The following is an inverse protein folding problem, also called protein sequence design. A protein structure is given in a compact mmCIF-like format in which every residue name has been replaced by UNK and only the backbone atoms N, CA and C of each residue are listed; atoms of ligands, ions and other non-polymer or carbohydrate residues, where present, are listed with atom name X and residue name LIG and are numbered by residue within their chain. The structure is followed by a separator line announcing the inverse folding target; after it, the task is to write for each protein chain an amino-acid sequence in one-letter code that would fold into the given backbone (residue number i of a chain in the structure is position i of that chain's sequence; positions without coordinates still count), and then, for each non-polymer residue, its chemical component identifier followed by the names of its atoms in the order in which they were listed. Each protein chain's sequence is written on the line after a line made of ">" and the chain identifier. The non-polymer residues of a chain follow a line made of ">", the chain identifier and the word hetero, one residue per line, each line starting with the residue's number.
data_IF_966388583450
#
_entry.id   IF_966388583450
#
_cell.length_a   1.000
_cell.length_b   1.000
_cell.length_c   1.000
_cell.angle_alpha   90.00
_cell.angle_beta   90.00
_cell.angle_gamma   90.00
#
_symmetry.space_group_name_H-M   'P 1'
#
loop_
_entity.id
_entity.type
_entity.pdbx_description
1 polymer ?
#
# COMPACT_ATOMS: atom_id res chain seq x y z
N UNK A 1 9.81 13.53 7.81
CA UNK A 1 10.82 12.84 7.60
C UNK A 1 11.48 13.42 6.40
N UNK A 2 13.08 12.76 6.11
CA UNK A 2 13.33 13.05 4.58
C UNK A 2 13.56 11.78 4.02
N UNK A 3 13.40 12.00 3.06
CA UNK A 3 13.57 10.80 1.87
C UNK A 3 13.97 10.71 0.86
N UNK A 4 14.51 9.98 0.21
CA UNK A 4 15.32 10.09 -0.91
C UNK A 4 14.97 8.86 -2.00
N UNK A 5 14.04 9.16 -3.41
CA UNK A 5 13.51 8.04 -3.93
C UNK A 5 14.34 7.85 -4.65
N UNK A 6 14.76 6.75 -5.18
CA UNK A 6 15.55 6.44 -6.92
C UNK A 6 14.90 5.67 -7.17
N UNK A 7 14.53 6.13 -8.80
CA UNK A 7 14.41 5.43 -9.94
C UNK A 7 12.50 6.47 -9.74
N UNK A 8 12.06 6.51 -10.42
CA UNK A 8 10.71 7.36 -10.55
C UNK A 8 9.71 7.07 -11.92
N UNK A 9 10.01 5.67 -11.57
CA UNK A 9 9.03 4.27 -12.63
C UNK A 9 7.41 5.02 -11.69
N UNK A 10 6.61 4.06 -12.72
CA UNK A 10 5.18 4.51 -11.51
C UNK A 10 5.47 3.92 -9.92
N UNK A 11 5.91 2.96 -9.39
CA UNK A 11 6.04 2.53 -7.99
C UNK A 11 6.71 3.79 -7.63
N UNK A 12 8.51 4.37 -7.72
CA UNK A 12 8.53 5.39 -7.05
C UNK A 12 7.69 6.62 -7.31
N UNK A 13 7.79 7.00 -8.18
CA UNK A 13 6.70 8.14 -8.47
C UNK A 13 5.55 7.91 -7.66
N UNK A 14 4.90 7.19 -7.57
CA UNK A 14 3.40 6.65 -6.38
C UNK A 14 4.08 6.99 -4.99
N UNK A 15 4.69 6.47 -4.83
CA UNK A 15 5.80 6.41 -3.81
C UNK A 15 5.90 8.19 -3.35
N UNK A 16 6.29 8.55 -3.64
CA UNK A 16 7.44 10.07 -3.90
C UNK A 16 5.99 10.89 -3.37
N UNK A 17 5.10 10.93 -4.98
CA UNK A 17 3.93 11.63 -4.68
C UNK A 17 3.00 11.94 -2.95
N UNK A 18 2.55 10.49 -2.44
CA UNK A 18 2.14 10.20 -1.31
C UNK A 18 2.81 10.44 -0.48
N UNK A 19 4.33 10.11 0.27
CA UNK A 19 5.11 10.77 1.04
C UNK A 19 5.16 12.25 1.17
N UNK A 20 4.87 13.20 0.18
CA UNK A 20 5.24 14.41 -0.12
C UNK A 20 3.56 15.00 0.71
N UNK A 21 2.49 14.26 -0.45
CA UNK A 21 1.14 14.70 0.33
C UNK A 21 0.78 14.39 2.00
N UNK A 22 1.82 13.42 2.65
CA UNK A 22 2.01 13.58 3.92
C UNK A 22 2.61 14.33 4.88
N UNK A 23 3.39 15.41 3.89
CA UNK A 23 3.89 16.36 4.71
C UNK A 23 4.69 16.02 5.01
N UNK A 24 6.15 15.33 3.91
CA UNK A 24 7.24 14.53 4.47
C UNK A 24 8.05 15.68 3.02
N UNK A 25 9.58 15.69 2.94
CA UNK A 25 10.50 15.88 2.60
C UNK A 25 11.20 15.08 1.45
N UNK A 26 10.87 15.02 0.21
CA UNK A 26 11.13 13.70 -0.92
C UNK A 26 11.70 14.51 -1.93
N UNK A 27 12.96 13.88 -2.15
CA UNK A 27 13.92 13.76 -3.14
C UNK A 27 13.46 12.89 -4.42
N UNK A 28 13.14 12.88 -5.22
CA UNK A 28 13.24 12.09 -6.17
C UNK A 28 14.02 12.23 -7.28
N UNK A 29 15.22 10.80 -7.47
CA UNK A 29 16.08 10.92 -8.85
C UNK A 29 15.66 10.18 -9.64
N UNK A 30 16.28 10.20 -11.04
CA UNK A 30 15.75 9.69 -12.31
C UNK A 30 16.86 9.72 -13.18
N UNK A 31 17.92 8.97 -13.88
CA UNK A 31 18.31 9.30 -14.93
C UNK A 31 17.71 9.99 -16.01
N UNK A 32 16.49 10.21 -16.39
CA UNK A 32 15.14 10.04 -17.74
C UNK A 32 14.89 11.10 -17.22
N UNK A 33 15.23 12.23 -17.95
CA UNK A 33 14.50 13.72 -17.33
C UNK A 33 13.40 14.07 -17.71
N UNK A 34 12.59 13.29 -18.39
CA UNK A 34 10.86 13.13 -18.86
C UNK A 34 10.53 12.79 -16.97
N UNK A 35 11.09 11.71 -17.00
CA UNK A 35 10.41 11.34 -15.48
C UNK A 35 10.87 12.29 -14.06
N UNK A 36 11.92 12.98 -14.20
CA UNK A 36 11.76 13.93 -13.51
C UNK A 36 11.57 15.40 -13.22
N UNK A 37 10.78 15.82 -14.62
CA UNK A 37 10.45 16.80 -14.89
C UNK A 37 8.51 16.41 -14.69
N UNK A 38 7.94 15.19 -14.60
CA UNK A 38 6.72 15.31 -14.40
C UNK A 38 6.38 14.97 -12.65
N UNK A 39 7.22 14.91 -12.21
CA UNK A 39 7.30 15.33 -10.79
C UNK A 39 7.36 16.67 -10.06
N UNK A 40 8.28 17.31 -10.78
CA UNK A 40 8.85 18.79 -10.45
C UNK A 40 7.93 19.86 -9.29
N UNK A 41 6.66 19.49 -9.59
CA UNK A 41 5.47 20.48 -9.10
C UNK A 41 4.95 19.12 -7.93
N UNK A 42 5.22 18.07 -8.03
CA UNK A 42 4.36 17.26 -7.31
C UNK A 42 5.07 16.75 -5.66
N UNK A 43 6.49 17.15 -5.76
CA UNK A 43 7.39 16.32 -4.90
C UNK A 43 8.41 18.02 -4.58
N UNK A 44 9.20 17.66 -3.67
CA UNK A 44 9.84 18.50 -2.75
C UNK A 44 10.69 18.59 -3.45
N UNK A 45 11.75 18.23 -4.17
CA UNK A 45 12.69 18.08 -5.08
C UNK A 45 12.87 17.25 -6.02
N UNK A 46 13.22 17.70 -7.15
CA UNK A 46 13.69 16.34 -8.32
C UNK A 46 15.48 16.27 -9.15
N UNK A 47 15.73 15.51 -9.09
CA UNK A 47 16.83 15.52 -9.29
C UNK A 47 17.43 14.42 -10.85
N UNK A 48 17.94 15.07 -11.86
CA UNK A 48 18.37 13.87 -13.02
C UNK A 48 19.57 13.71 -12.42
N UNK A 49 19.74 12.51 -12.13
CA UNK A 49 21.55 11.68 -12.33
C UNK A 49 21.59 10.61 -12.04
N UNK A 50 22.39 9.92 -13.02
CA UNK A 50 23.22 8.23 -13.14
C UNK A 50 23.57 7.97 -11.48
N UNK A 51 22.14 7.14 -10.40
CA UNK A 51 22.37 6.67 -9.59
C UNK A 51 23.67 5.58 -9.15
N UNK A 52 24.34 5.07 -10.39
CA UNK A 52 25.50 4.63 -10.59
C UNK A 52 26.20 4.92 -10.56
N UNK A 53 26.50 6.23 -11.01
CA UNK A 53 28.28 7.05 -10.41
C UNK A 53 28.25 7.49 -8.89
N UNK A 54 28.91 7.25 -8.18
CA UNK A 54 29.04 7.34 -7.04
C UNK A 54 30.14 8.53 -6.78
N UNK A 55 30.30 9.86 -7.40
CA UNK A 55 30.58 10.82 -7.66
C UNK A 55 29.34 11.55 -7.49
N UNK A 56 28.44 11.12 -8.35
CA UNK A 56 27.25 12.07 -8.33
C UNK A 56 26.55 11.80 -7.05
N UNK A 57 26.24 10.58 -6.60
CA UNK A 57 25.83 10.14 -5.11
C UNK A 57 26.64 10.76 -4.25
N UNK A 58 27.23 11.07 -4.02
CA UNK A 58 27.79 11.09 -3.21
C UNK A 58 27.71 12.88 -2.65
N UNK A 59 27.53 13.85 -3.97
CA UNK A 59 26.88 15.01 -3.48
C UNK A 59 25.02 14.97 -3.27
N UNK A 60 24.29 14.20 -2.74
CA UNK A 60 23.36 14.35 -2.28
C UNK A 60 23.45 14.61 -0.48
N UNK A 61 22.57 15.18 0.06
CA UNK A 61 22.28 14.70 1.67
C UNK A 61 22.38 13.53 2.56
N UNK A 62 22.84 12.31 1.81
CA UNK A 62 22.57 11.37 2.30
C UNK A 62 22.61 10.70 3.97
N UNK A 63 23.24 12.27 4.77
CA UNK A 63 23.41 12.28 5.97
C UNK A 63 22.49 13.09 7.07
N UNK A 64 21.90 13.51 6.07
CA UNK A 64 20.39 14.22 6.74
C UNK A 64 19.05 13.38 6.22
N UNK A 65 19.30 12.43 5.17
CA UNK A 65 18.24 11.50 4.83
C UNK A 65 17.77 10.41 6.07
N UNK A 66 16.66 10.32 6.08
CA UNK A 66 16.12 9.42 6.94
C UNK A 66 15.93 7.53 6.53
N UNK A 67 15.27 7.96 5.37
CA UNK A 67 15.24 6.66 4.29
C UNK A 67 15.70 7.24 2.76
N UNK A 68 16.17 5.83 2.49
CA UNK A 68 16.47 6.04 1.02
C UNK A 68 16.23 4.46 0.39
N UNK A 69 14.83 5.08 -0.62
CA UNK A 69 14.33 3.44 -1.30
C UNK A 69 14.85 3.28 -2.93
N UNK A 70 15.80 2.08 -2.90
CA UNK A 70 15.90 2.03 -4.05
C UNK A 70 14.73 1.36 -4.95
N UNK A 71 13.58 2.58 -6.03
CA UNK A 71 12.60 1.62 -6.39
C UNK A 71 12.85 1.16 -8.00
N UNK A 72 14.36 0.95 -8.67
CA UNK A 72 14.04 1.13 -9.75
C UNK A 72 13.99 -0.66 -10.07
N UNK A 73 13.10 -0.90 -11.01
CA UNK A 73 12.30 -2.31 -11.07
C UNK A 73 12.67 -2.71 -12.53
N UNK A 74 12.95 -2.24 -13.66
CA UNK A 74 13.31 -2.46 -14.97
C UNK A 74 14.25 -2.76 -15.52
N UNK A 75 15.44 -2.80 -14.47
CA UNK A 75 16.78 -2.94 -14.69
C UNK A 75 17.53 -3.33 -13.35
N UNK A 76 17.29 -4.48 -12.98
CA UNK A 76 18.02 -5.34 -11.83
C UNK A 76 19.46 -5.06 -11.49
N UNK A 77 20.23 -5.15 -12.82
CA UNK A 77 21.73 -4.69 -12.08
C UNK A 77 21.53 -3.32 -11.72
N UNK A 78 20.88 -2.46 -12.15
CA UNK A 78 21.47 -1.07 -12.08
C UNK A 78 20.66 -1.20 -10.79
N UNK A 79 19.39 -1.90 -10.04
CA UNK A 79 19.23 -1.49 -8.82
C UNK A 79 20.47 -2.34 -7.78
N UNK A 80 20.67 -3.22 -8.21
CA UNK A 80 22.09 -4.23 -7.28
C UNK A 80 23.29 -3.38 -6.94
N UNK A 81 23.50 -2.45 -8.33
CA UNK A 81 24.62 -1.84 -7.88
C UNK A 81 24.42 -0.29 -7.07
N UNK A 82 23.18 0.52 -7.38
CA UNK A 82 22.42 1.84 -6.70
C UNK A 82 22.68 0.86 -5.18
N UNK A 83 21.86 -0.02 -4.86
CA UNK A 83 21.54 -0.70 -3.71
C UNK A 83 22.99 -0.80 -2.73
N UNK A 84 23.91 -1.73 -3.76
CA UNK A 84 25.57 -1.75 -2.77
C UNK A 84 26.02 -0.77 -2.51
N UNK A 85 25.86 0.25 -3.67
CA UNK A 85 26.96 1.95 -3.58
C UNK A 85 25.64 2.43 -2.42
N UNK A 86 24.59 2.85 -2.20
CA UNK A 86 24.23 3.20 -1.11
C UNK A 86 24.23 2.86 0.26
N UNK A 87 24.65 0.94 -0.16
CA UNK A 87 24.59 0.52 1.44
C UNK A 87 26.45 0.61 2.15
N UNK A 88 27.31 0.99 0.92
CA UNK A 88 28.49 1.31 1.36
C UNK A 88 29.01 3.02 1.95
N UNK A 89 27.91 3.53 1.33
CA UNK A 89 27.73 4.94 2.01
C UNK A 89 27.01 4.94 3.08
N UNK A 90 26.55 3.92 3.97
CA UNK A 90 25.64 3.70 5.13
C UNK A 90 24.74 4.75 5.42
N UNK A 91 24.15 4.84 4.55
CA UNK A 91 22.63 5.38 4.52
C UNK A 91 21.64 5.05 5.93
N UNK A 92 21.28 5.60 6.48
CA UNK A 92 20.40 5.33 7.92
C UNK A 92 19.58 4.42 7.91
N UNK A 93 18.90 4.13 6.97
CA UNK A 93 17.57 3.22 6.44
C UNK A 93 17.66 2.81 5.15
N UNK A 94 17.82 1.81 4.44
CA UNK A 94 17.52 1.36 2.92
C UNK A 94 17.26 0.26 2.63
N UNK A 95 16.08 1.01 2.02
CA UNK A 95 14.66 0.00 1.53
C UNK A 95 15.40 -0.38 0.03
N UNK A 96 15.48 -1.95 -0.90
CA UNK A 96 14.92 -2.14 -2.05
C UNK A 96 14.14 -2.81 -2.47
N UNK A 97 13.36 -2.37 -3.40
CA UNK A 97 12.56 -2.94 -4.46
C UNK A 97 12.92 -4.19 -5.27
N UNK A 98 12.56 -5.18 -4.97
CA UNK A 98 12.42 -6.31 -5.24
C UNK A 98 11.81 -6.92 -6.54
N UNK A 99 12.31 -7.85 -7.37
CA UNK A 99 11.65 -8.07 -8.98
C UNK A 99 11.07 -9.56 -9.22
N UNK A 100 11.67 -10.14 -8.62
CA UNK A 100 11.42 -11.62 -8.61
C UNK A 100 13.32 -12.73 -7.48
N UNK A 101 11.85 -13.61 -6.45
CA UNK A 101 12.90 -14.43 -5.63
C UNK A 101 14.87 -14.05 -6.16
N UNK A 102 15.03 -14.18 -7.25
CA UNK A 102 16.98 -14.13 -7.34
C UNK A 102 16.94 -13.44 -7.08
N UNK A 103 16.38 -11.76 -7.20
CA UNK A 103 16.83 -10.69 -6.77
C UNK A 103 16.67 -9.95 -5.87
N UNK A 104 15.98 -10.77 -4.82
CA UNK A 104 15.63 -10.81 -3.53
C UNK A 104 17.08 -11.25 -2.61
N UNK A 105 17.62 -12.41 -3.12
CA UNK A 105 18.40 -13.04 -2.74
C UNK A 105 19.63 -12.00 -3.07
N UNK A 106 20.03 -11.78 -3.68
CA UNK A 106 20.99 -10.30 -4.02
C UNK A 106 20.87 -9.66 -2.95
N UNK A 107 20.03 -9.23 -2.93
CA UNK A 107 19.45 -7.74 -2.00
C UNK A 107 19.99 -8.11 -0.13
N UNK A 108 19.16 -9.28 -0.33
CA UNK A 108 19.29 -9.90 1.21
C UNK A 108 21.15 -10.07 1.22
N UNK A 109 21.45 -10.60 0.66
CA UNK A 109 23.24 -10.49 0.12
C UNK A 109 23.99 -9.86 0.84
N UNK A 110 22.94 -8.00 0.28
CA UNK A 110 23.93 -7.09 0.05
C UNK A 110 23.63 -6.80 1.80
N UNK A 111 22.70 -6.83 2.64
CA UNK A 111 22.40 -6.81 3.76
C UNK A 111 21.37 -5.86 3.81
N UNK A 112 20.34 -5.43 2.75
CA UNK A 112 19.25 -4.64 2.94
C UNK A 112 18.45 -4.58 4.24
N UNK A 113 17.99 -3.56 4.80
CA UNK A 113 17.19 -3.81 5.87
C UNK A 113 16.31 -3.88 5.74
N UNK A 114 14.85 -3.62 4.41
CA UNK A 114 14.04 -3.92 3.76
C UNK A 114 14.10 -3.91 2.56
N UNK A 115 12.41 -5.00 2.55
CA UNK A 115 13.23 -5.10 0.59
C UNK A 115 11.32 -5.58 0.93
N UNK A 116 11.06 -4.48 -0.49
CA UNK A 116 9.84 -4.89 -1.12
C UNK A 116 9.29 -5.19 -2.06
N UNK A 117 7.58 -5.95 -2.30
CA UNK A 117 7.65 -6.63 -3.59
C UNK A 117 6.45 -5.87 -4.15
N UNK A 118 6.15 -4.79 -4.83
CA UNK A 118 4.95 -4.18 -4.77
C UNK A 118 3.99 -4.70 -5.85
N UNK A 119 4.71 -5.15 -6.48
CA UNK A 119 3.83 -6.42 -7.38
C UNK A 119 3.22 -7.64 -7.17
N UNK A 120 3.83 -8.17 -6.29
CA UNK A 120 3.15 -9.40 -5.55
C UNK A 120 2.43 -9.20 -4.74
N UNK A 121 2.59 -7.73 -3.76
CA UNK A 121 1.75 -7.63 -3.02
C UNK A 121 0.40 -7.23 -3.40
N UNK A 122 0.68 -6.11 -4.70
CA UNK A 122 -0.78 -5.48 -5.34
C UNK A 122 -1.24 -7.29 -6.42
N UNK A 123 -0.68 -8.05 -6.52
CA UNK A 123 -1.29 -9.14 -6.81
C UNK A 123 -1.98 -9.74 -6.21
N UNK A 124 -1.35 -10.49 -5.12
CA UNK A 124 -2.05 -11.52 -4.00
C UNK A 124 -3.39 -10.30 -3.66
N UNK A 125 -3.38 -9.01 -3.15
CA UNK A 125 -4.53 -8.78 -2.58
C UNK A 125 -5.66 -8.45 -4.22
N UNK A 126 -5.42 -8.56 -5.10
CA UNK A 126 -6.45 -8.64 -6.43
C UNK A 126 -6.83 -9.93 -6.11
N UNK A 127 -5.95 -10.62 -6.49
CA UNK A 127 -6.05 -12.33 -6.59
C UNK A 127 -7.25 -12.43 -5.35
N UNK A 128 -7.15 -12.17 -4.00
CA UNK A 128 -8.56 -12.46 -3.43
C UNK A 128 -9.25 -11.77 -3.55
N UNK A 129 -9.59 -10.54 -3.98
CA UNK A 129 -10.96 -9.70 -4.45
C UNK A 129 -11.52 -10.50 -5.87
N UNK A 130 -10.85 -11.18 -6.85
CA UNK A 130 -11.86 -11.80 -7.61
C UNK A 130 -11.46 -13.31 -7.49
N UNK A 131 -11.25 -14.21 -6.25
CA UNK A 131 -11.27 -15.18 -5.87
C UNK A 131 -12.43 -15.72 -5.06
N UNK A 132 -12.81 -14.19 -4.07
CA UNK A 132 -13.82 -14.46 -3.26
C UNK A 132 -14.91 -13.25 -3.37
N UNK A 133 -15.97 -14.11 -3.68
CA UNK A 133 -17.29 -13.15 -3.78
C UNK A 133 -18.06 -12.62 -2.77
N UNK A 134 -18.12 -11.11 -3.01
CA UNK A 134 -18.37 -10.47 -2.04
C UNK A 134 -17.49 -9.75 -1.32
N UNK A 135 -16.24 -10.17 -1.43
CA UNK A 135 -14.86 -9.65 -0.80
C UNK A 135 -14.69 -7.90 -1.82
N UNK A 136 -14.55 -7.12 -1.27
CA UNK A 136 -14.20 -5.89 -1.62
C UNK A 136 -12.94 -5.41 -1.56
N UNK A 137 -12.79 -5.41 -0.35
CA UNK A 137 -10.76 -5.54 0.02
C UNK A 137 -10.22 -6.41 1.44
N UNK A 138 -9.15 -7.13 1.07
CA UNK A 138 -8.47 -7.40 2.36
C UNK A 138 -7.63 -6.89 2.92
N UNK A 139 -7.17 -7.31 4.15
CA UNK A 139 -5.63 -6.98 4.68
C UNK A 139 -5.46 -8.00 5.84
N UNK A 140 -3.88 -8.96 5.05
CA UNK A 140 -3.56 -9.98 5.67
C UNK A 140 -2.97 -9.40 7.23
N UNK A 141 -3.44 -10.30 7.92
CA UNK A 141 -2.09 -10.06 8.99
C UNK A 141 -1.40 -11.47 9.98
N UNK A 142 -1.94 -12.71 8.97
CA UNK A 142 -0.71 -13.58 8.88
C UNK A 142 -1.77 -14.29 8.11
N UNK A 143 -1.01 -15.76 7.68
CA UNK A 143 -1.97 -16.39 6.71
C UNK A 143 -3.02 -17.28 7.31
N UNK A 144 -3.52 -16.95 8.57
CA UNK A 144 -4.70 -17.67 8.96
C UNK A 144 -5.53 -16.46 9.51
N UNK A 145 -5.12 -15.20 9.38
CA UNK A 145 -6.43 -13.99 9.96
C UNK A 145 -5.96 -12.79 8.94
N UNK A 146 -7.20 -12.12 8.78
CA UNK A 146 -7.26 -11.44 7.90
C UNK A 146 -8.44 -10.43 8.20
N UNK A 147 -8.45 -9.03 8.23
CA UNK A 147 -9.57 -7.91 8.27
C UNK A 147 -9.97 -7.85 6.73
N UNK A 148 -11.08 -8.12 6.80
CA UNK A 148 -11.92 -8.16 4.98
C UNK A 148 -13.30 -7.13 5.09
N UNK A 149 -12.91 -6.47 4.13
CA UNK A 149 -14.35 -5.57 3.73
C UNK A 149 -15.47 -6.70 2.50
N UNK A 150 -16.54 -6.92 3.20
CA UNK A 150 -17.44 -7.42 2.96
C UNK A 150 -18.84 -6.89 2.15
N UNK A 151 -19.02 -7.15 1.12
CA UNK A 151 -20.72 -6.52 1.08
C UNK A 151 -21.74 -6.99 1.27
N UNK A 152 -22.64 -6.75 2.57
CA UNK A 152 -23.46 -7.44 3.46
C UNK A 152 -24.28 -8.18 2.51
N UNK A 153 -24.50 -9.18 3.08
CA UNK A 153 -25.49 -10.65 2.33
C UNK A 153 -26.65 -10.25 2.95
N UNK A 154 -27.68 -10.41 1.79
CA UNK A 154 -29.02 -9.81 1.90
C UNK A 154 -29.77 -10.37 2.71
N UNK A 155 -29.62 -11.76 3.52
CA UNK A 155 -30.30 -12.25 4.45
C UNK A 155 -29.72 -11.38 5.83
N UNK A 156 -29.10 -10.46 6.42
CA UNK A 156 -28.60 -9.87 7.25
C UNK A 156 -28.89 -8.42 7.03
N UNK A 157 -29.62 -8.23 5.71
CA UNK A 157 -30.65 -6.61 5.53
C UNK A 157 -30.94 -5.95 6.79
N UNK A 158 -31.32 -5.20 7.03
CA UNK A 158 -32.29 -4.94 8.41
C UNK A 158 -32.14 -5.47 9.79
N UNK A 159 -31.10 -6.18 10.30
CA UNK A 159 -30.68 -6.56 11.16
C UNK A 159 -30.16 -5.82 11.71
N UNK A 160 -29.67 -5.77 13.47
CA UNK A 160 -28.40 -5.48 13.62
C UNK A 160 -27.42 -6.67 13.98
N UNK A 161 -26.30 -5.83 14.48
CA UNK A 161 -24.71 -6.99 14.57
C UNK A 161 -25.33 -7.94 15.83
N UNK A 162 -25.98 -7.05 16.99
CA UNK A 162 -26.31 -8.71 17.83
C UNK A 162 -27.11 -9.55 17.24
N UNK A 163 -28.58 -9.42 16.53
CA UNK A 163 -29.06 -10.01 16.16
C UNK A 163 -28.62 -11.02 15.10
N UNK A 164 -27.67 -10.57 14.41
CA UNK A 164 -27.09 -11.36 13.30
C UNK A 164 -25.93 -12.30 13.76
N UNK A 165 -25.38 -12.11 15.59
CA UNK A 165 -24.55 -13.01 16.06
C UNK A 165 -23.35 -13.35 15.64
N UNK A 166 -22.49 -12.61 14.92
CA UNK A 166 -21.25 -12.33 14.26
C UNK A 166 -20.51 -13.28 14.87
N UNK A 167 -19.90 -13.07 15.98
CA UNK A 167 -18.97 -13.80 16.97
C UNK A 167 -19.31 -14.98 17.57
N UNK A 168 -20.72 -15.34 17.85
CA UNK A 168 -21.35 -16.75 18.20
C UNK A 168 -21.45 -17.39 17.21
N UNK A 169 -22.04 -16.94 16.02
CA UNK A 169 -22.30 -18.12 14.97
C UNK A 169 -20.88 -18.56 13.97
N UNK A 170 -20.21 -17.19 13.95
CA UNK A 170 -19.29 -16.74 12.77
C UNK A 170 -17.66 -17.02 13.12
N UNK A 171 -17.45 -16.64 14.26
CA UNK A 171 -16.39 -15.97 15.24
C UNK A 171 -15.79 -15.41 14.49
N UNK A 172 -16.91 -14.10 14.03
CA UNK A 172 -15.93 -12.92 13.52
C UNK A 172 -16.22 -11.92 14.26
N UNK A 173 -15.27 -10.69 14.44
CA UNK A 173 -15.85 -9.56 15.01
C UNK A 173 -16.33 -8.50 13.83
N UNK A 174 -17.12 -8.03 13.79
CA UNK A 174 -17.46 -6.42 12.91
C UNK A 174 -16.95 -5.38 13.60
N UNK A 175 -15.94 -4.70 12.92
CA UNK A 175 -15.06 -3.43 13.40
C UNK A 175 -15.91 -2.22 13.28
N UNK A 176 -16.17 -2.09 12.18
CA UNK A 176 -17.27 -1.06 11.55
C UNK A 176 -18.20 -1.50 10.24
N UNK A 177 -18.99 -0.52 9.56
CA UNK A 177 -19.47 -0.47 8.32
C UNK A 177 -19.06 0.83 7.90
N UNK A 178 -19.26 0.78 6.13
CA UNK A 178 -18.39 1.53 5.41
C UNK A 178 -20.07 1.50 3.93
N UNK A 179 -20.71 3.18 4.17
CA UNK A 179 -21.40 3.23 3.24
C UNK A 179 -21.02 3.86 2.12
N UNK A 180 -21.75 3.65 1.06
CA UNK A 180 -21.66 4.97 0.20
C UNK A 180 -22.35 6.02 0.18
N UNK A 181 -21.44 7.11 0.34
CA UNK A 181 -21.81 8.53 0.22
C UNK A 181 -21.48 9.35 -1.37
N UNK A 182 -22.62 9.92 -1.57
CA UNK A 182 -22.34 10.56 -2.90
C UNK A 182 -22.25 12.64 -2.30
N UNK A 183 -20.78 12.74 -3.40
CA UNK A 183 -20.65 14.54 -3.07
C UNK A 183 -20.56 14.71 -4.56
N UNK A 184 -21.31 15.63 -4.27
CA UNK A 184 -21.34 16.59 -5.70
C UNK A 184 -20.11 17.25 -5.75
N UNK A 185 -19.11 17.17 -6.85
CA UNK A 185 -18.02 17.79 -7.03
C UNK A 185 -18.20 19.31 -7.47
N UNK A 186 -17.58 20.07 -7.58
CA UNK A 186 -17.48 21.84 -7.71
C UNK A 186 -17.72 21.83 -9.25
N UNK A 187 -17.63 20.76 -10.12
CA UNK A 187 -17.92 20.93 -11.45
C UNK A 187 -19.26 19.93 -12.10
N UNK A 188 -19.84 19.55 -10.88
CA UNK A 188 -21.51 18.75 -11.23
C UNK A 188 -21.11 17.24 -12.07
N UNK A 189 -20.49 17.19 -11.07
CA UNK A 189 -20.47 15.10 -11.11
C UNK A 189 -20.35 14.40 -9.96
N UNK A 190 -21.56 13.88 -9.09
CA UNK A 190 -21.30 13.06 -8.46
C UNK A 190 -20.36 12.06 -8.42
N UNK A 191 -19.38 12.35 -7.23
CA UNK A 191 -18.17 11.49 -6.83
C UNK A 191 -18.72 10.30 -5.63
N UNK A 192 -18.96 9.29 -5.98
CA UNK A 192 -18.91 8.14 -4.93
C UNK A 192 -17.70 8.43 -3.59
N UNK A 193 -18.38 8.45 -2.79
CA UNK A 193 -17.13 8.02 -1.77
C UNK A 193 -17.03 7.08 -0.62
N UNK A 194 -16.63 6.54 0.04
CA UNK A 194 -16.70 5.40 0.95
C UNK A 194 -16.60 6.04 2.31
N UNK A 195 -17.70 6.63 2.90
CA UNK A 195 -18.42 6.84 4.60
C UNK A 195 -18.35 6.24 5.54
N UNK A 196 -16.65 6.24 6.32
CA UNK A 196 -16.53 4.82 7.50
C UNK A 196 -17.46 5.73 8.29
N UNK A 197 -18.35 4.67 8.98
CA UNK A 197 -19.08 4.68 10.14
C UNK A 197 -17.88 4.73 11.12
N UNK A 198 -18.51 4.51 12.68
CA UNK A 198 -17.74 4.48 13.60
C UNK A 198 -17.89 2.77 14.16
N UNK A 199 -16.77 2.75 15.52
CA UNK A 199 -16.67 1.69 16.12
C UNK A 199 -18.46 0.61 16.00
N UNK A 200 -18.38 -0.51 15.64
CA UNK A 200 -19.36 -1.25 15.59
C UNK A 200 -20.13 -1.40 17.03
N UNK A 201 -21.41 -1.06 17.21
CA UNK A 201 -22.01 -1.43 18.25
C UNK A 201 -23.08 -2.66 17.99
N UNK A 202 -23.53 -3.41 19.34
CA UNK A 202 -24.33 -4.21 19.07
C UNK A 202 -25.77 -4.10 18.58
N UNK A 203 -26.08 -2.88 18.64
CA UNK A 203 -27.35 -2.10 18.15
C UNK A 203 -27.06 -1.41 16.93
N UNK A 204 -26.05 -1.58 16.12
CA UNK A 204 -25.69 -0.87 14.71
C UNK A 204 -26.80 -1.69 13.69
N UNK A 205 -27.89 -1.09 12.90
CA UNK A 205 -28.39 -1.81 12.18
C UNK A 205 -27.70 -1.25 10.96
N UNK A 206 -27.91 -2.93 9.66
CA UNK A 206 -26.89 -2.95 8.90
C UNK A 206 -28.43 -2.97 7.44
N UNK A 207 -27.62 -1.88 6.96
CA UNK A 207 -28.33 -1.50 5.82
C UNK A 207 -28.33 -2.07 3.86
N UNK A 208 -29.12 -2.02 3.71
CA UNK A 208 -28.84 -2.64 2.23
C UNK A 208 -27.89 -1.79 1.74
N UNK A 209 -26.67 -2.63 0.87
CA UNK A 209 -25.31 -2.15 0.53
C UNK A 209 -24.32 -1.73 1.06
N UNK A 210 -24.70 -1.97 2.60
CA UNK A 210 -23.38 -1.62 3.48
C UNK A 210 -22.37 -2.62 3.40
N UNK A 211 -20.95 -2.18 3.44
CA UNK A 211 -19.99 -2.86 3.48
C UNK A 211 -19.35 -2.92 5.26
N UNK A 212 -19.37 -4.14 5.24
CA UNK A 212 -18.88 -5.01 6.63
C UNK A 212 -17.37 -4.90 6.76
N UNK A 213 -16.84 -4.74 8.12
CA UNK A 213 -15.49 -4.33 7.89
C UNK A 213 -15.05 -5.39 9.04
N UNK A 214 -14.81 -6.99 8.81
CA UNK A 214 -14.56 -8.24 9.40
C UNK A 214 -13.31 -8.02 10.01
N UNK A 215 -13.00 -9.08 11.00
CA UNK A 215 -11.75 -9.47 11.64
C UNK A 215 -12.28 -10.73 12.12
N UNK A 216 -11.09 -12.01 11.73
CA UNK A 216 -10.99 -13.39 12.13
C UNK A 216 -10.65 -14.25 11.20
N UNK A 217 -10.63 -15.25 11.50
CA UNK A 217 -9.96 -16.33 10.89
C UNK A 217 -10.57 -16.63 9.51
N UNK A 218 -9.62 -16.66 8.30
CA UNK A 218 -9.73 -17.10 7.09
C UNK A 218 -10.92 -17.85 6.10
N UNK A 219 -10.90 -19.13 7.22
CA UNK A 219 -11.59 -20.13 7.05
C UNK A 219 -13.49 -19.57 7.55
N UNK A 220 -13.44 -18.74 8.65
CA UNK A 220 -14.68 -18.46 9.21
C UNK A 220 -15.42 -17.25 8.30
N UNK A 221 -13.84 -16.38 8.05
CA UNK A 221 -14.91 -15.37 6.57
C UNK A 221 -15.25 -16.11 5.39
N UNK A 222 -14.46 -17.30 4.99
CA UNK A 222 -15.28 -18.06 4.13
C UNK A 222 -16.37 -18.53 3.93
N UNK A 223 -16.79 -18.91 5.56
CA UNK A 223 -18.09 -19.59 6.14
C UNK A 223 -19.23 -18.13 5.90
N UNK A 224 -19.04 -17.44 6.95
CA UNK A 224 -19.82 -16.42 6.72
C UNK A 224 -20.24 -16.05 4.93
N UNK A 225 -19.47 -15.77 3.96
CA UNK A 225 -19.28 -15.43 2.86
C UNK A 225 -20.62 -15.75 1.92
N UNK A 226 -20.38 -17.43 2.35
CA UNK A 226 -20.90 -18.73 1.55
C UNK A 226 -22.29 -18.62 2.23
N UNK A 227 -22.52 -18.76 3.58
CA UNK A 227 -23.69 -18.90 3.88
C UNK A 227 -24.86 -17.34 3.79
#
# INVERSE_FOLDING_TARGET
>A
MKYIIVGLGSFGASLAEKLTAQGNEVIGIDIKMNRVDALKEKITHTICLDATDESTVTGLPLKDTDIVVVAIGENQGTNVMVTALLKNLKVKKLISRAVNPLHENVLSAIGVAEIVHPEQESAERLAKKLCMRGVVDSFELNEYFSIVEVKLPKQYENKTVEEVQFRERYNLLVLTTLKNAYVDTEIGKTKTIIDVQSVATPQLLLERGDILVLYGANKDIRKFINS
#
